data_IF_764536182717
#
_entry.id   IF_764536182717
#
_cell.length_a   1.000
_cell.length_b   1.000
_cell.length_c   1.000
_cell.angle_alpha   90.00
_cell.angle_beta   90.00
_cell.angle_gamma   90.00
#
_symmetry.space_group_name_H-M   'P 1'
#
loop_
_entity.id
_entity.type
_entity.pdbx_description
1 polymer ?
#
# COMPACT_ATOMS: atom_id res chain seq x y z
N UNK A 1 3.30 -10.18 10.08
CA UNK A 1 2.97 -8.95 10.29
C UNK A 1 1.88 -8.49 10.30
N UNK A 2 1.28 -7.26 10.75
CA UNK A 2 -0.19 -6.64 10.51
C UNK A 2 -0.03 -5.34 9.92
N UNK A 3 -1.41 -4.95 9.59
CA UNK A 3 -0.99 -3.70 8.31
C UNK A 3 -0.91 -2.53 9.14
N UNK A 4 -1.38 -2.54 10.48
CA UNK A 4 -0.49 -1.44 11.18
C UNK A 4 0.92 -1.50 11.72
N UNK A 5 1.65 -2.67 11.96
CA UNK A 5 2.74 -3.20 11.81
C UNK A 5 3.60 -2.41 10.90
N UNK A 6 3.19 -3.05 9.55
CA UNK A 6 3.91 -2.14 8.34
C UNK A 6 3.87 -0.71 8.34
N UNK A 7 2.42 -0.06 8.56
CA UNK A 7 2.88 1.13 8.79
C UNK A 7 3.84 1.94 9.57
N UNK A 8 3.92 1.29 10.77
CA UNK A 8 4.45 1.70 11.58
C UNK A 8 6.27 1.44 10.96
N UNK A 9 6.51 0.65 10.53
CA UNK A 9 7.76 0.30 9.91
C UNK A 9 8.12 1.36 8.70
N UNK A 10 6.63 1.37 7.94
CA UNK A 10 6.71 2.51 6.39
C UNK A 10 7.63 4.26 7.20
N UNK A 11 6.21 4.42 8.55
CA UNK A 11 6.38 5.38 9.06
C UNK A 11 7.97 5.74 9.50
N UNK A 12 8.68 4.86 9.88
CA UNK A 12 10.25 4.59 10.22
C UNK A 12 10.98 4.48 9.68
N UNK A 13 10.79 4.76 8.36
CA UNK A 13 11.40 4.46 6.94
C UNK A 13 12.51 3.02 7.03
N UNK A 14 11.49 2.16 7.26
CA UNK A 14 12.14 0.42 7.58
C UNK A 14 11.03 -0.10 6.49
N UNK A 15 10.38 0.42 5.50
CA UNK A 15 9.70 -0.11 4.76
C UNK A 15 10.41 -0.41 3.25
N UNK A 16 9.93 -1.03 2.76
CA UNK A 16 10.77 -0.90 1.57
C UNK A 16 10.72 0.01 0.15
N UNK A 17 11.38 0.81 -0.20
CA UNK A 17 11.37 1.57 -1.03
C UNK A 17 10.25 1.73 -2.17
N UNK A 18 9.61 3.27 -2.31
CA UNK A 18 8.00 3.00 -3.13
C UNK A 18 7.01 2.89 -2.36
N UNK A 19 7.16 2.47 -1.36
CA UNK A 19 6.03 2.41 -0.42
C UNK A 19 6.18 3.92 0.38
N UNK A 20 5.09 4.46 0.12
CA UNK A 20 5.21 5.92 1.24
C UNK A 20 4.75 6.15 2.18
N UNK A 21 3.22 5.54 2.34
CA UNK A 21 2.28 5.41 3.48
C UNK A 21 1.51 4.05 3.40
N UNK A 22 1.00 3.53 4.64
CA UNK A 22 0.23 2.40 4.33
C UNK A 22 -1.23 3.54 5.48
N UNK A 23 -1.92 3.34 5.05
CA UNK A 23 -3.31 3.83 5.67
C UNK A 23 -4.15 2.80 6.26
N UNK A 24 -4.47 3.28 6.92
CA UNK A 24 -5.30 2.55 8.13
C UNK A 24 -6.86 2.90 7.31
N UNK A 25 -8.51 2.04 7.08
CA UNK A 25 -9.44 2.50 6.80
C UNK A 25 -9.94 3.92 7.47
N UNK A 26 -10.74 4.56 6.55
CA UNK A 26 -11.26 5.25 7.88
C UNK A 26 -13.06 5.41 7.69
N UNK A 27 -13.26 5.26 6.74
CA UNK A 27 -14.84 4.96 6.45
C UNK A 27 -15.45 3.55 5.96
N UNK A 28 -16.44 3.59 6.05
CA UNK A 28 -17.07 1.87 5.99
C UNK A 28 -17.08 1.15 4.79
N UNK A 29 -16.36 0.10 4.93
CA UNK A 29 -15.91 -0.70 3.61
C UNK A 29 -14.41 -0.45 2.88
N UNK A 30 -13.88 0.41 3.45
CA UNK A 30 -12.60 1.09 3.28
C UNK A 30 -11.69 -0.36 3.25
N UNK A 31 -10.27 -0.41 2.49
CA UNK A 31 -9.39 -1.55 3.29
C UNK A 31 -8.21 -0.41 3.41
N UNK A 32 -7.26 -1.45 4.39
CA UNK A 32 -5.96 -0.87 4.40
C UNK A 32 -5.04 -0.29 3.18
N UNK A 33 -4.35 0.40 2.90
CA UNK A 33 -4.37 0.72 1.26
C UNK A 33 -2.35 1.31 1.59
N UNK A 34 -1.92 0.68 0.73
CA UNK A 34 -0.67 1.19 0.62
C UNK A 34 0.00 2.16 -0.28
N UNK A 35 0.10 3.63 -0.21
CA UNK A 35 0.92 4.39 -1.03
C UNK A 35 1.50 4.64 -1.39
N UNK A 36 2.35 4.54 -3.02
CA UNK A 36 3.25 4.01 -3.94
C UNK A 36 3.97 5.41 -4.74
N UNK A 37 3.86 6.82 -3.82
CA UNK A 37 4.16 8.14 -3.91
C UNK A 37 3.38 9.13 -2.80
N UNK A 38 4.42 10.08 -2.52
CA UNK A 38 3.89 10.86 -1.47
C UNK A 38 2.50 11.62 -2.26
N UNK A 39 1.96 12.01 -0.89
CA UNK A 39 0.90 13.06 -1.59
C UNK A 39 -0.71 12.42 -0.90
N UNK A 40 -1.52 13.36 -1.13
CA UNK A 40 -3.15 13.07 -0.89
C UNK A 40 -3.12 12.85 -2.36
N UNK A 41 -4.37 11.24 -1.90
CA UNK A 41 -4.40 10.58 -3.29
C UNK A 41 -3.77 9.85 -4.40
N UNK A 42 -2.38 9.58 -3.99
CA UNK A 42 -1.65 9.16 -4.79
C UNK A 42 -2.18 7.47 -5.28
N UNK A 43 -1.55 7.08 -5.83
CA UNK A 43 -1.80 5.59 -6.19
C UNK A 43 -1.88 4.76 -4.97
N UNK A 44 -2.28 3.61 -5.25
CA UNK A 44 -2.35 3.07 -3.65
C UNK A 44 -2.59 1.50 -3.84
N UNK A 45 -2.04 0.84 -3.30
CA UNK A 45 -3.00 -1.14 -3.63
C UNK A 45 -3.37 -1.17 -2.15
N UNK A 46 -4.95 -1.60 -2.40
CA UNK A 46 -5.85 -2.44 -1.32
C UNK A 46 -5.20 -3.23 -0.70
N UNK A 47 -5.40 -4.02 0.47
CA UNK A 47 -5.15 -5.41 1.21
C UNK A 47 -5.61 -6.31 0.17
N UNK A 48 -6.79 -5.85 -0.38
CA UNK A 48 -7.19 -7.43 -1.26
C UNK A 48 -6.38 -7.47 -2.69
N UNK A 49 -5.19 -6.33 -3.17
CA UNK A 49 -4.40 -6.67 -4.14
C UNK A 49 -5.40 -5.66 -5.55
N UNK A 50 -6.52 -4.85 -5.43
CA UNK A 50 -6.89 -4.05 -6.13
C UNK A 50 -6.30 -2.28 -5.97
N UNK A 51 -6.32 -1.90 -7.15
CA UNK A 51 -5.69 -0.16 -6.96
C UNK A 51 -7.12 0.80 -6.90
N UNK A 52 -6.24 1.52 -6.02
CA UNK A 52 -7.14 2.35 -5.66
C UNK A 52 -6.27 3.78 -5.89
N UNK A 53 -7.28 4.76 -6.74
CA UNK A 53 -6.50 6.15 -7.32
C UNK A 53 -5.51 5.94 -8.49
N UNK A 54 -5.50 4.69 -9.24
CA UNK A 54 -5.41 4.42 -10.46
C UNK A 54 -5.94 5.32 -11.38
N UNK A 55 -5.48 6.41 -12.45
CA UNK A 55 -6.29 6.55 -13.56
C UNK A 55 -7.23 5.77 -14.12
N UNK A 56 -8.25 6.73 -14.75
CA UNK A 56 -8.98 5.39 -15.86
C UNK A 56 -7.79 5.37 -17.08
N UNK A 57 -7.89 4.17 -17.37
CA UNK A 57 -6.96 3.98 -18.99
C UNK A 57 -5.60 3.98 -18.46
N UNK A 58 -5.18 3.70 -17.05
CA UNK A 58 -3.41 4.05 -17.06
C UNK A 58 -3.42 2.16 -16.38
N UNK A 59 -2.39 1.69 -16.88
CA UNK A 59 -2.08 0.89 -16.26
C UNK A 59 -1.17 0.81 -14.81
N UNK A 60 -1.49 -0.40 -13.92
CA UNK A 60 -0.71 -0.02 -12.68
C UNK A 60 0.70 -0.38 -12.63
N UNK A 61 1.40 0.52 -11.61
CA UNK A 61 2.66 0.88 -11.53
C UNK A 61 3.28 -1.04 -11.00
N UNK A 62 4.31 -1.60 -11.74
CA UNK A 62 4.91 -2.73 -11.19
C UNK A 62 5.28 -2.92 -9.73
N UNK A 63 5.16 -3.54 -9.00
CA UNK A 63 5.27 -3.53 -7.52
C UNK A 63 6.88 -4.57 -7.63
N UNK A 64 7.59 -3.76 -6.92
CA UNK A 64 8.84 -4.98 -6.98
C UNK A 64 8.55 -6.03 -6.07
N UNK A 65 9.98 -6.87 -5.80
CA UNK A 65 10.06 -8.05 -5.08
C UNK A 65 9.70 -7.95 -3.84
N UNK A 66 10.39 -6.63 -3.43
CA UNK A 66 10.55 -6.74 -1.64
C UNK A 66 9.19 -5.72 -1.56
N UNK A 67 8.42 -5.20 -2.08
CA UNK A 67 7.56 -4.54 -2.15
C UNK A 67 6.03 -5.52 -1.69
N UNK A 68 6.39 -6.96 -2.81
CA UNK A 68 5.04 -7.89 -3.13
C UNK A 68 5.74 -8.34 -1.46
N UNK A 69 6.52 -9.13 -1.35
CA UNK A 69 6.75 -9.83 -0.05
C UNK A 69 6.84 -9.09 1.20
N UNK A 70 7.20 -7.73 1.32
CA UNK A 70 6.22 -7.06 3.03
C UNK A 70 5.06 -6.95 2.78
N UNK A 71 4.42 -6.30 1.84
CA UNK A 71 2.85 -6.67 2.35
C UNK A 71 2.21 -7.86 1.97
N UNK A 72 2.52 -8.64 1.76
CA UNK A 72 2.30 -10.14 1.60
C UNK A 72 2.09 -10.70 3.07
N UNK A 73 3.26 -10.28 3.49
CA UNK A 73 3.95 -10.52 5.20
C UNK A 73 2.97 -9.81 6.25
N UNK A 74 2.53 -7.72 5.52
CA UNK A 74 1.51 -7.51 6.23
C UNK A 74 0.02 -7.83 5.94
N UNK A 75 -0.02 -9.19 5.31
CA UNK A 75 -1.38 -8.85 4.82
C UNK A 75 -2.31 -8.34 3.69
N UNK A 76 -1.81 -8.62 2.52
CA UNK A 76 -2.20 -8.21 1.54
C UNK A 76 -1.94 -9.43 0.72
N UNK A 77 -3.78 -9.31 -0.10
CA UNK A 77 -3.36 -10.51 -0.67
C UNK A 77 -2.56 -10.17 -2.67
N UNK A 78 -1.37 -10.36 -2.76
CA UNK A 78 -1.05 -9.64 -3.68
C UNK A 78 -0.52 -10.67 -4.69
#
# INVERSE_FOLDING_TARGET
MTPNQASQAVMKGQGPAGIDRIDRPRVFREQWHAHLAPGEGSIAINQDGTWKHLPKGELPPDLTAAQKVFLRNAGWNL
#
